data_IF_742566748668
#
_entry.id   IF_742566748668
#
_cell.length_a   1.000
_cell.length_b   1.000
_cell.length_c   1.000
_cell.angle_alpha   90.00
_cell.angle_beta   90.00
_cell.angle_gamma   90.00
#
_symmetry.space_group_name_H-M   'P 1'
#
loop_
_entity.id
_entity.type
_entity.pdbx_description
1 polymer ?
#
# COMPACT_ATOMS: atom_id res chain seq x y z
N UNK A 1 -33.83 0.97 1.95
CA UNK A 1 -32.36 0.71 0.80
C UNK A 1 -31.30 0.59 1.68
N UNK A 2 -30.45 -1.01 1.51
CA UNK A 2 -29.29 -1.11 2.46
C UNK A 2 -28.49 -0.01 2.23
N UNK A 3 -27.71 0.98 3.34
CA UNK A 3 -27.39 1.99 3.64
C UNK A 3 -26.01 1.77 2.93
N UNK A 4 -25.12 1.79 1.75
CA UNK A 4 -23.93 1.22 1.40
C UNK A 4 -23.06 2.10 2.33
N UNK A 5 -22.30 1.57 3.37
CA UNK A 5 -21.38 1.75 4.46
C UNK A 5 -19.73 2.07 3.53
N UNK A 6 -19.86 3.63 3.04
CA UNK A 6 -18.98 3.75 2.70
C UNK A 6 -17.07 3.26 3.68
N UNK A 7 -16.50 1.96 2.32
CA UNK A 7 -15.59 1.35 3.11
C UNK A 7 -14.10 2.50 2.87
N UNK A 8 -13.41 2.69 4.05
CA UNK A 8 -12.21 3.38 4.08
C UNK A 8 -11.62 2.98 2.87
N UNK A 9 -11.01 4.01 1.66
CA UNK A 9 -10.29 3.52 0.92
C UNK A 9 -8.75 3.34 1.07
N UNK A 10 -8.22 3.95 2.50
CA UNK A 10 -7.34 4.25 2.96
C UNK A 10 -7.10 3.80 4.63
N UNK A 11 -5.87 2.78 4.87
CA UNK A 11 -5.93 1.63 6.37
C UNK A 11 -4.95 2.26 6.81
N UNK A 12 -4.33 3.35 6.55
CA UNK A 12 -3.23 3.75 7.35
C UNK A 12 -2.26 5.00 6.43
N UNK A 13 -1.66 5.88 7.38
CA UNK A 13 -0.59 6.45 6.61
C UNK A 13 0.56 6.49 7.52
N UNK A 14 1.69 6.57 7.25
CA UNK A 14 3.15 6.49 7.82
C UNK A 14 3.63 8.34 7.33
N UNK A 15 4.31 8.78 8.05
CA UNK A 15 5.09 9.81 7.30
C UNK A 15 6.78 9.30 7.57
N UNK A 16 7.70 9.88 6.84
CA UNK A 16 8.86 9.28 5.95
C UNK A 16 9.96 10.50 6.83
N UNK A 17 11.03 9.99 7.79
CA UNK A 17 11.80 10.61 7.75
C UNK A 17 12.97 11.00 6.63
N UNK A 18 13.83 10.18 6.39
CA UNK A 18 14.32 10.49 5.51
C UNK A 18 14.12 9.29 4.09
N UNK A 19 14.95 9.69 2.67
CA UNK A 19 15.20 8.61 2.06
C UNK A 19 16.62 8.54 1.77
N UNK A 20 17.30 7.50 1.81
CA UNK A 20 18.81 7.02 1.75
C UNK A 20 18.68 5.96 0.25
N UNK A 21 19.38 6.32 -1.10
CA UNK A 21 19.99 7.75 -1.01
C UNK A 21 19.28 8.85 -1.05
N UNK A 22 19.44 10.25 -0.93
CA UNK A 22 18.84 11.79 -1.23
C UNK A 22 18.40 11.03 -2.78
N UNK A 23 17.28 11.91 -3.07
CA UNK A 23 16.84 12.29 -4.83
C UNK A 23 17.79 13.25 -4.89
N UNK A 24 18.58 12.76 -6.25
CA UNK A 24 19.28 13.82 -6.91
C UNK A 24 18.81 14.40 -8.07
N UNK A 25 18.60 14.38 -9.10
CA UNK A 25 18.12 13.96 -10.48
C UNK A 25 17.04 13.22 -10.65
N UNK A 26 17.47 12.02 -11.04
CA UNK A 26 16.35 10.77 -10.85
C UNK A 26 17.08 9.88 -10.13
N UNK A 27 15.96 9.45 -9.41
CA UNK A 27 15.61 7.76 -8.24
C UNK A 27 16.87 6.74 -8.43
N UNK A 28 17.42 6.61 -7.30
CA UNK A 28 18.40 5.49 -7.73
C UNK A 28 17.76 4.60 -7.52
N UNK A 29 18.67 3.37 -8.42
CA UNK A 29 17.33 2.09 -8.61
C UNK A 29 16.85 1.30 -7.61
N UNK A 30 17.74 1.61 -6.52
CA UNK A 30 17.20 1.50 -5.15
C UNK A 30 17.36 2.45 -4.04
N UNK A 31 16.37 2.37 -3.22
CA UNK A 31 15.81 3.82 -2.12
C UNK A 31 15.67 2.87 -1.03
N UNK A 32 15.86 3.67 0.26
CA UNK A 32 15.82 3.10 1.66
C UNK A 32 14.99 4.14 2.22
N UNK A 33 14.11 3.54 3.07
CA UNK A 33 12.78 4.52 3.54
C UNK A 33 12.97 4.48 4.89
N UNK A 34 13.27 5.28 5.67
CA UNK A 34 13.56 5.32 7.27
C UNK A 34 12.55 6.23 7.77
N UNK A 35 12.14 5.54 8.59
CA UNK A 35 10.65 5.88 9.66
C UNK A 35 10.83 5.69 10.99
N UNK A 36 10.27 6.72 11.85
CA UNK A 36 10.52 6.66 13.18
C UNK A 36 9.48 5.25 13.71
N UNK A 37 9.95 4.79 14.78
CA UNK A 37 9.48 3.76 15.23
C UNK A 37 7.63 3.79 15.54
N UNK A 38 7.37 5.20 16.30
CA UNK A 38 6.15 5.52 15.96
C UNK A 38 5.09 4.87 14.82
N UNK A 39 5.78 5.89 13.49
CA UNK A 39 5.37 5.73 12.38
C UNK A 39 5.30 4.16 11.85
N UNK A 40 6.55 3.70 12.14
CA UNK A 40 6.46 2.30 11.74
C UNK A 40 5.50 1.62 12.14
N UNK A 41 5.16 1.43 13.44
CA UNK A 41 3.71 0.35 14.30
C UNK A 41 2.89 1.36 14.08
N UNK A 42 2.18 2.55 13.67
CA UNK A 42 1.04 3.08 12.53
C UNK A 42 0.93 2.19 11.49
N UNK A 43 2.27 2.16 10.99
CA UNK A 43 2.49 1.64 9.31
C UNK A 43 1.70 0.08 9.36
N UNK A 44 2.30 -0.93 10.44
CA UNK A 44 2.14 -1.89 11.08
C UNK A 44 0.60 -2.55 11.41
N UNK A 45 0.40 -1.72 12.29
CA UNK A 45 -1.05 -2.00 11.86
C UNK A 45 -2.04 -1.38 10.86
N UNK A 46 -1.79 -0.48 10.83
CA UNK A 46 -3.01 -0.50 8.81
C UNK A 46 -2.76 -1.87 8.24
N UNK A 47 -1.46 -1.77 8.09
CA UNK A 47 -0.97 -3.15 6.90
C UNK A 47 -1.93 -4.25 7.65
N UNK A 48 -1.81 -4.87 9.02
CA UNK A 48 -2.76 -5.55 9.30
C UNK A 48 -4.02 -5.44 9.03
N UNK A 49 -4.26 -4.23 9.79
CA UNK A 49 -6.29 -4.14 9.16
C UNK A 49 -6.54 -4.35 7.71
N UNK A 50 -5.50 -4.13 6.97
CA UNK A 50 -6.20 -4.44 5.65
C UNK A 50 -5.71 -5.70 5.50
N UNK A 51 -4.62 -6.56 5.79
CA UNK A 51 -4.52 -7.62 5.27
C UNK A 51 -5.81 -8.57 6.03
N UNK A 52 -6.17 -8.24 7.44
CA UNK A 52 -7.04 -8.62 7.97
C UNK A 52 -8.59 -9.05 7.36
N UNK A 53 -8.91 -7.67 6.24
CA UNK A 53 -10.04 -7.86 5.48
C UNK A 53 -9.92 -7.97 4.29
N UNK A 54 -8.45 -8.49 3.61
CA UNK A 54 -8.30 -9.02 2.38
C UNK A 54 -8.14 -10.53 2.80
N UNK A 55 -8.16 -11.03 4.04
CA UNK A 55 -8.10 -12.55 4.33
C UNK A 55 -9.62 -13.20 4.20
N UNK A 56 -10.88 -12.30 4.67
CA UNK A 56 -11.81 -12.59 3.79
C UNK A 56 -12.39 -12.88 2.58
N UNK A 57 -11.44 -12.51 1.82
CA UNK A 57 -11.74 -13.04 0.28
C UNK A 57 -11.80 -14.44 0.37
N UNK A 58 -12.87 -15.04 -0.54
CA UNK A 58 -12.44 -16.20 -1.69
C UNK A 58 -11.23 -16.22 -2.46
N UNK A 59 -10.54 -16.99 -2.09
CA UNK A 59 -9.01 -17.03 -3.00
C UNK A 59 -8.96 -18.01 -3.86
N UNK A 60 -10.24 -18.75 -4.26
CA UNK A 60 -10.74 -19.25 -5.76
C UNK A 60 -11.49 -18.74 -6.20
N UNK A 61 -11.78 -17.30 -5.87
CA UNK A 61 -12.24 -16.22 -6.60
C UNK A 61 -11.59 -15.39 -7.89
N UNK A 62 -11.91 -14.88 -8.84
CA UNK A 62 -10.41 -14.16 -9.54
C UNK A 62 -10.88 -12.68 -8.97
N UNK A 63 -11.70 -11.80 -8.07
CA UNK A 63 -11.24 -10.91 -7.44
C UNK A 63 -10.82 -11.25 -5.68
N UNK A 64 -10.52 -12.12 -5.61
CA UNK A 64 -9.74 -12.93 -4.44
C UNK A 64 -8.59 -13.28 -4.53
N UNK A 65 -7.93 -13.73 -5.87
CA UNK A 65 -6.50 -13.87 -6.23
C UNK A 65 -6.52 -12.37 -6.95
N UNK A 66 -6.73 -11.64 -7.20
CA UNK A 66 -6.19 -10.22 -7.89
C UNK A 66 -5.84 -9.27 -6.09
N UNK A 67 -6.64 -9.45 -5.29
CA UNK A 67 -6.65 -8.44 -4.05
C UNK A 67 -4.87 -8.30 -3.42
N UNK A 68 -4.79 -7.25 -3.38
CA UNK A 68 -3.43 -7.00 -2.96
C UNK A 68 -3.06 -5.96 -2.14
N UNK A 69 -1.97 -5.22 -1.14
CA UNK A 69 -1.78 -4.39 -0.91
C UNK A 69 -0.90 -3.47 -1.50
N UNK A 70 -1.77 -1.97 -1.79
CA UNK A 70 -0.86 -1.03 -2.14
C UNK A 70 0.15 -0.20 -1.07
N UNK A 71 1.38 0.03 -1.40
CA UNK A 71 1.88 0.96 -0.61
C UNK A 71 2.32 2.47 -1.32
N UNK A 72 1.63 3.30 -1.40
CA UNK A 72 1.94 4.69 -2.16
C UNK A 72 2.67 5.33 -1.73
N UNK A 73 3.80 5.10 -1.89
CA UNK A 73 4.63 7.19 -1.37
C UNK A 73 4.56 8.13 -2.03
N UNK A 74 4.02 8.92 -1.38
CA UNK A 74 4.21 10.49 -1.80
C UNK A 74 6.05 11.17 -1.36
N UNK A 75 6.87 11.28 -2.48
CA UNK A 75 7.88 11.21 -2.34
C UNK A 75 8.08 13.01 -1.80
N UNK A 76 7.38 14.21 -2.00
CA UNK A 76 7.76 15.06 -1.72
C UNK A 76 6.85 15.65 -0.71
N UNK A 77 6.20 14.74 -0.47
CA UNK A 77 5.17 14.78 1.22
C UNK A 77 5.83 13.96 2.20
N UNK A 78 6.94 13.52 2.13
CA UNK A 78 7.24 11.92 2.57
C UNK A 78 6.20 11.48 3.08
N UNK A 79 5.61 11.05 3.18
CA UNK A 79 4.72 9.85 3.32
C UNK A 79 4.03 8.54 2.77
N UNK A 80 4.21 7.33 3.14
CA UNK A 80 3.21 7.00 3.07
C UNK A 80 1.94 6.37 3.24
N UNK A 81 1.11 5.37 1.96
CA UNK A 81 -0.49 5.33 2.74
C UNK A 81 -0.66 4.13 2.18
N UNK A 82 -1.54 2.71 3.06
CA UNK A 82 -1.84 2.27 2.89
C UNK A 82 -3.15 2.05 2.24
N UNK A 83 -3.29 1.16 0.85
CA UNK A 83 -4.44 1.07 0.41
C UNK A 83 -4.82 -0.06 -0.45
N UNK A 84 -6.19 -0.51 -0.34
CA UNK A 84 -6.43 -1.86 -1.27
C UNK A 84 -6.02 -1.37 -2.95
N UNK A 85 -5.28 -2.77 -3.14
CA UNK A 85 -4.84 -2.92 -4.92
C UNK A 85 -5.03 -3.67 -5.34
N UNK A 86 -4.64 -4.24 -6.49
CA UNK A 86 -4.87 -5.31 -7.19
C UNK A 86 -3.75 -5.44 -7.93
N UNK A 87 -3.25 -6.69 -8.05
CA UNK A 87 -2.39 -7.63 -8.78
C UNK A 87 -2.28 -7.33 -10.36
N UNK A 88 -1.61 -6.96 -10.83
CA UNK A 88 -1.89 -7.16 -12.40
C UNK A 88 -1.19 -8.91 -13.07
N UNK A 89 -1.28 -9.67 -14.12
CA UNK A 89 -0.52 -10.61 -13.99
C UNK A 89 0.44 -10.30 -15.04
N UNK A 90 1.61 -10.15 -15.01
CA UNK A 90 2.50 -10.05 -16.35
C UNK A 90 2.50 -10.97 -17.16
N UNK A 91 1.67 -11.27 -17.77
CA UNK A 91 0.81 -12.42 -18.74
C UNK A 91 0.38 -12.28 -19.49
N UNK A 92 -0.70 -10.74 -19.61
CA UNK A 92 -1.36 -10.49 -21.04
C UNK A 92 -0.61 -9.33 -21.64
N UNK A 93 0.34 -9.90 -22.17
CA UNK A 93 0.74 -9.39 -23.53
C UNK A 93 -0.39 -8.63 -24.05
N UNK A 94 -0.80 -7.41 -24.27
CA UNK A 94 -2.04 -6.68 -25.46
C UNK A 94 -1.67 -7.51 -26.81
N UNK A 95 -2.47 -8.04 -27.34
CA UNK A 95 -3.00 -8.68 -28.29
C UNK A 95 -4.24 -7.79 -28.86
#
# INVERSE_FOLDING_TARGET
>A
MPNEIKTKKTFGTATIDHFSPPKESEWPKAINITISFEEALRLHLGLGQLLGKLNTYNRATKPGRESAVNLCVYTQARRITINKGRVKRDGAEAK
#
